data_IF_187420936850
#
_entry.id   IF_187420936850
#
_cell.length_a   1.000
_cell.length_b   1.000
_cell.length_c   1.000
_cell.angle_alpha   90.00
_cell.angle_beta   90.00
_cell.angle_gamma   90.00
#
_symmetry.space_group_name_H-M   'P 1'
#
loop_
_entity.id
_entity.type
_entity.pdbx_description
1 polymer ?
#
# COMPACT_ATOMS: atom_id res chain seq x y z
N UNK A 1 12.17 8.13 -23.29
CA UNK A 1 11.12 6.85 -23.78
C UNK A 1 9.62 6.88 -22.52
N UNK A 2 8.25 6.36 -23.21
CA UNK A 2 7.52 6.13 -22.48
C UNK A 2 7.20 5.22 -22.14
N UNK A 3 7.11 4.68 -20.75
CA UNK A 3 7.06 2.94 -20.07
C UNK A 3 5.67 3.21 -19.43
N UNK A 4 5.30 1.98 -18.70
CA UNK A 4 4.08 1.59 -18.17
C UNK A 4 4.62 0.57 -17.65
N UNK A 5 4.02 0.93 -16.19
CA UNK A 5 4.31 0.00 -15.15
C UNK A 5 2.62 -0.31 -14.63
N UNK A 6 2.95 -1.60 -14.40
CA UNK A 6 1.34 -2.58 -14.05
C UNK A 6 1.64 -3.37 -12.35
N UNK A 7 0.61 -2.82 -11.74
CA UNK A 7 0.64 -3.68 -10.56
C UNK A 7 -0.22 -4.12 -9.98
N UNK A 8 -0.76 -5.69 -9.74
CA UNK A 8 -1.67 -6.43 -9.87
C UNK A 8 -1.57 -6.35 -8.07
N UNK A 9 -2.04 -6.16 -7.18
CA UNK A 9 -1.69 -6.86 -5.95
C UNK A 9 -3.10 -7.74 -5.57
N UNK A 10 -3.39 -7.61 -4.06
CA UNK A 10 -4.24 -8.62 -3.46
C UNK A 10 -5.96 -7.94 -3.63
N UNK A 11 -5.88 -7.23 -3.71
CA UNK A 11 -7.05 -5.85 -3.69
C UNK A 11 -7.50 -4.76 -4.75
N UNK A 12 -5.92 -4.15 -4.80
CA UNK A 12 -6.21 -3.39 -6.34
C UNK A 12 -5.29 -3.52 -7.20
N UNK A 13 -5.63 -3.37 -8.19
CA UNK A 13 -4.71 -3.02 -9.76
C UNK A 13 -4.29 -1.62 -10.11
N UNK A 14 -3.01 -1.46 -10.30
CA UNK A 14 -2.83 -0.06 -10.75
C UNK A 14 -1.76 0.25 -11.80
N UNK A 15 -1.85 1.16 -12.86
CA UNK A 15 -1.17 1.17 -13.79
C UNK A 15 -0.76 2.77 -13.78
N UNK A 16 0.61 2.91 -14.10
CA UNK A 16 1.57 4.28 -14.37
C UNK A 16 1.92 4.06 -16.02
N UNK A 17 1.72 5.47 -16.33
CA UNK A 17 2.54 5.89 -17.22
C UNK A 17 3.54 6.92 -16.76
N UNK A 18 4.63 6.29 -17.72
CA UNK A 18 5.67 7.39 -16.84
C UNK A 18 7.03 8.14 -18.39
N UNK A 19 7.38 9.26 -18.55
CA UNK A 19 7.68 10.00 -19.44
C UNK A 19 8.58 10.51 -18.14
N UNK A 20 10.25 10.49 -18.79
CA UNK A 20 11.19 10.98 -18.41
C UNK A 20 11.42 10.75 -17.03
N UNK A 21 10.98 10.00 -15.99
CA UNK A 21 10.94 9.69 -14.86
C UNK A 21 9.93 10.11 -14.34
N UNK A 22 8.59 10.63 -14.37
CA UNK A 22 7.21 11.25 -14.08
C UNK A 22 6.14 10.79 -14.88
N UNK A 23 5.10 10.43 -13.72
CA UNK A 23 4.08 10.27 -13.91
C UNK A 23 3.23 11.11 -15.03
N UNK A 24 2.73 10.70 -16.27
CA UNK A 24 1.79 11.40 -16.90
C UNK A 24 0.60 10.86 -16.88
N UNK A 25 0.73 9.65 -16.70
CA UNK A 25 -1.48 9.28 -16.57
C UNK A 25 -1.23 7.93 -15.73
N UNK A 26 -2.15 7.51 -14.75
CA UNK A 26 -2.52 6.32 -13.88
C UNK A 26 -3.85 6.22 -13.95
N UNK A 27 -4.12 4.38 -13.22
CA UNK A 27 -5.67 4.22 -13.30
C UNK A 27 -5.67 3.24 -12.13
N UNK A 28 -6.04 3.66 -11.41
CA UNK A 28 -6.63 2.39 -10.08
C UNK A 28 -7.84 1.79 -9.89
N UNK A 29 -7.67 0.66 -9.82
CA UNK A 29 -9.41 0.47 -9.55
C UNK A 29 -9.24 -0.85 -7.97
N UNK A 30 -10.22 -1.44 -7.66
CA UNK A 30 -10.55 -2.55 -6.82
C UNK A 30 -10.15 -3.93 -7.68
N UNK A 31 -10.03 -5.04 -7.41
CA UNK A 31 -9.81 -5.92 -7.86
C UNK A 31 -11.26 -6.84 -8.16
N UNK A 32 -12.06 -6.66 -8.48
CA UNK A 32 -13.11 -6.64 -8.25
C UNK A 32 -14.16 -7.76 -9.60
N UNK A 33 -13.48 -8.08 -10.63
CA UNK A 33 -13.47 -8.42 -12.06
C UNK A 33 -12.29 -9.50 -12.51
N UNK A 34 -12.37 -10.79 -13.66
CA UNK A 34 -11.48 -10.71 -14.32
C UNK A 34 -10.41 -9.61 -14.61
N UNK A 35 -9.08 -10.00 -14.18
CA UNK A 35 -8.18 -9.17 -14.13
C UNK A 35 -7.47 -9.13 -15.83
N UNK A 36 -8.05 -9.97 -16.54
CA UNK A 36 -7.47 -9.24 -18.03
C UNK A 36 -8.62 -8.57 -18.51
N UNK A 37 -9.53 -8.24 -18.21
CA UNK A 37 -10.25 -7.22 -18.67
C UNK A 37 -10.39 -5.83 -17.65
N UNK A 38 -10.27 -5.97 -16.20
CA UNK A 38 -9.68 -4.99 -15.16
C UNK A 38 -8.06 -4.25 -15.58
N UNK A 39 -7.18 -5.04 -16.21
CA UNK A 39 -6.02 -4.78 -16.83
C UNK A 39 -6.46 -3.28 -17.89
N UNK A 40 -7.34 -3.99 -18.92
CA UNK A 40 -7.66 -3.72 -20.29
C UNK A 40 -8.04 -2.30 -20.18
N UNK A 41 -9.21 -2.06 -19.17
CA UNK A 41 -9.62 -0.57 -18.95
C UNK A 41 -8.65 -0.05 -18.14
N UNK A 42 -8.17 0.03 -17.43
CA UNK A 42 -7.09 0.67 -16.88
C UNK A 42 -5.99 1.10 -17.65
N UNK A 43 -5.86 0.48 -18.37
CA UNK A 43 -4.38 0.52 -18.93
C UNK A 43 -4.87 1.50 -19.86
N UNK A 44 -6.36 1.83 -20.67
CA UNK A 44 -6.83 2.50 -21.53
C UNK A 44 -7.16 4.02 -21.03
N UNK A 45 -7.50 4.04 -19.45
CA UNK A 45 -7.59 5.21 -18.81
C UNK A 45 -6.51 5.41 -18.55
N UNK A 46 -5.20 5.37 -17.99
CA UNK A 46 -4.16 5.65 -17.43
C UNK A 46 -3.52 6.02 -19.43
N UNK A 47 -3.61 5.56 -20.37
CA UNK A 47 -3.55 6.16 -21.66
C UNK A 47 -4.14 7.13 -22.22
N UNK A 48 -5.21 7.53 -21.96
CA UNK A 48 -6.39 8.48 -21.79
C UNK A 48 -6.00 9.95 -21.20
N UNK A 49 -5.65 9.72 -19.96
CA UNK A 49 -4.99 10.66 -19.06
C UNK A 49 -3.63 11.20 -19.55
N UNK A 50 -2.76 10.33 -20.08
CA UNK A 50 -1.61 10.57 -20.36
C UNK A 50 -1.48 11.39 -21.74
N UNK A 51 -2.57 10.91 -22.70
CA UNK A 51 -2.97 12.26 -24.08
C UNK A 51 -2.37 11.15 -24.95
N UNK A 52 -1.97 9.99 -24.79
CA UNK A 52 -0.91 9.02 -25.16
C UNK A 52 -1.39 7.91 -26.38
N UNK A 53 -1.10 7.40 -27.35
CA UNK A 53 -1.58 5.82 -27.44
C UNK A 53 -0.69 5.07 -26.89
N UNK A 54 -1.01 3.72 -26.94
CA UNK A 54 -1.09 2.64 -26.59
C UNK A 54 0.67 2.05 -27.51
N UNK A 55 0.68 2.74 -28.92
CA UNK A 55 1.85 2.32 -29.13
C UNK A 55 3.73 3.59 -29.31
N UNK A 56 3.06 4.22 -28.49
CA UNK A 56 3.63 6.03 -27.83
C UNK A 56 4.55 4.44 -26.45
N UNK A 57 3.81 3.36 -25.88
CA UNK A 57 4.21 3.14 -24.85
C UNK A 57 5.50 1.81 -25.26
N UNK A 58 6.69 2.03 -25.20
CA UNK A 58 7.75 1.70 -25.43
C UNK A 58 8.24 -0.06 -24.60
N UNK A 59 8.11 0.00 -23.72
CA UNK A 59 8.46 -1.17 -22.57
C UNK A 59 7.51 -1.12 -21.06
N UNK A 60 6.75 -1.86 -20.79
CA UNK A 60 6.25 -2.62 -19.61
C UNK A 60 6.47 -3.06 -18.75
N UNK A 61 6.70 -2.70 -17.44
CA UNK A 61 6.96 -3.35 -16.07
C UNK A 61 6.04 -3.87 -15.18
N UNK A 62 5.90 -4.95 -14.79
CA UNK A 62 4.84 -5.50 -14.28
C UNK A 62 5.43 -6.46 -12.78
N UNK A 63 4.31 -5.86 -11.56
CA UNK A 63 4.66 -6.04 -10.16
C UNK A 63 3.39 -6.75 -9.66
N UNK A 64 3.69 -6.96 -8.79
CA UNK A 64 2.43 -7.47 -7.47
C UNK A 64 2.19 -8.81 -7.42
N UNK A 65 1.02 -9.02 -6.70
CA UNK A 65 0.56 -10.75 -6.35
C UNK A 65 0.33 -11.10 -7.32
N UNK A 66 -0.45 -10.74 -8.47
CA UNK A 66 -0.90 -11.18 -9.62
C UNK A 66 -0.44 -10.89 -10.82
N UNK A 67 1.05 -10.84 -11.21
CA UNK A 67 2.05 -9.96 -11.98
C UNK A 67 2.02 -11.26 -13.19
N UNK A 68 2.25 -12.27 -12.40
CA UNK A 68 1.85 -14.12 -13.44
C UNK A 68 0.89 -14.21 -14.04
N UNK A 69 -0.18 -13.85 -13.12
CA UNK A 69 -1.57 -13.77 -14.02
C UNK A 69 -2.35 -12.93 -15.41
N UNK A 70 -1.21 -12.00 -15.75
CA UNK A 70 -0.92 -11.03 -17.01
C UNK A 70 -0.50 -11.61 -18.31
N UNK A 71 -1.25 -11.52 -19.55
CA UNK A 71 -0.88 -12.04 -20.44
C UNK A 71 -0.26 -10.72 -21.37
N UNK A 72 1.06 -10.02 -20.58
CA UNK A 72 1.24 -8.28 -22.12
C UNK A 72 2.68 -9.38 -21.98
N UNK A 73 3.17 -8.67 -23.11
CA UNK A 73 4.72 -8.61 -23.09
C UNK A 73 5.20 -7.44 -22.01
N UNK A 74 5.95 -7.96 -21.16
CA UNK A 74 6.76 -6.76 -20.01
C UNK A 74 7.58 -7.67 -19.34
N UNK A 75 8.56 -7.03 -18.67
CA UNK A 75 9.39 -7.97 -17.56
C UNK A 75 8.21 -7.78 -16.49
N UNK A 76 8.90 -8.46 -15.28
CA UNK A 76 8.03 -8.95 -13.92
C UNK A 76 9.63 -9.05 -12.81
N UNK A 77 9.02 -7.42 -12.29
CA UNK A 77 9.96 -7.25 -11.19
C UNK A 77 9.30 -7.58 -10.02
N UNK A 78 10.31 -7.68 -9.01
CA UNK A 78 9.75 -8.17 -7.39
C UNK A 78 9.23 -6.80 -6.88
N UNK A 79 7.82 -6.98 -6.14
CA UNK A 79 7.25 -5.80 -5.73
C UNK A 79 8.37 -4.81 -4.80
N UNK A 80 9.25 -5.48 -3.96
CA UNK A 80 9.86 -4.69 -3.19
C UNK A 80 10.79 -3.59 -3.81
N UNK A 81 11.40 -4.39 -5.10
CA UNK A 81 12.46 -3.96 -6.02
C UNK A 81 11.61 -2.52 -6.56
N UNK A 82 10.68 -2.74 -7.10
CA UNK A 82 9.85 -1.64 -7.35
C UNK A 82 9.45 -0.13 -6.69
N UNK A 83 9.28 -0.69 -5.39
CA UNK A 83 8.55 -0.13 -4.05
C UNK A 83 10.36 0.99 -3.97
N UNK A 84 11.18 0.02 -3.61
CA UNK A 84 12.85 0.83 -3.58
C UNK A 84 13.35 1.92 -4.83
N UNK A 85 12.99 1.35 -6.15
CA UNK A 85 13.29 2.33 -7.21
C UNK A 85 11.75 3.55 -7.80
N UNK A 86 10.46 3.01 -6.60
CA UNK A 86 9.83 4.26 -6.79
C UNK A 86 10.01 5.80 -5.80
N UNK A 87 10.63 4.89 -4.89
CA UNK A 87 11.26 6.06 -3.69
C UNK A 87 12.31 6.82 -3.69
N UNK A 88 13.07 6.61 -4.96
CA UNK A 88 14.94 6.64 -4.80
C UNK A 88 15.05 7.74 -5.16
N UNK A 89 14.08 8.79 -5.35
CA UNK A 89 14.84 10.19 -5.31
C UNK A 89 14.13 10.93 -4.25
N UNK A 90 13.49 10.37 -3.50
CA UNK A 90 12.68 11.17 -2.20
C UNK A 90 13.91 10.49 -1.16
N UNK A 91 14.33 9.22 -1.45
CA UNK A 91 15.40 9.15 -0.56
C UNK A 91 16.91 8.94 -0.84
N UNK A 92 17.10 10.25 -1.05
CA UNK A 92 17.82 11.10 -1.60
C UNK A 92 19.09 10.74 -0.07
N UNK A 93 18.83 10.53 0.66
CA UNK A 93 19.81 9.66 2.15
C UNK A 93 19.04 8.60 1.95
N UNK A 94 19.92 7.46 2.41
CA UNK A 94 19.27 5.68 3.24
C UNK A 94 17.96 6.17 3.75
N UNK A 95 16.88 5.82 3.55
CA UNK A 95 15.93 5.48 4.34
C UNK A 95 15.02 4.57 4.44
N UNK A 96 14.49 4.04 5.81
CA UNK A 96 13.15 3.26 5.71
C UNK A 96 12.41 3.64 5.13
N UNK A 97 11.69 2.43 4.13
CA UNK A 97 10.18 2.70 3.05
C UNK A 97 9.67 1.55 3.89
N UNK A 98 8.07 1.76 4.65
CA UNK A 98 7.05 1.12 4.68
C UNK A 98 6.03 0.93 3.48
N UNK A 99 5.40 0.07 2.99
CA UNK A 99 4.55 -0.27 1.82
C UNK A 99 3.76 -1.30 2.82
N UNK A 100 1.94 -0.65 3.34
CA UNK A 100 1.17 -1.46 3.46
C UNK A 100 -0.14 -1.10 2.91
N UNK A 101 -0.53 -2.33 2.19
CA UNK A 101 -1.19 -2.80 1.37
C UNK A 101 -2.49 -3.95 1.70
N UNK A 102 -3.26 -4.19 0.97
CA UNK A 102 -4.50 -4.97 1.80
C UNK A 102 -4.06 -6.19 2.38
N UNK A 103 -3.28 -7.19 2.23
CA UNK A 103 -2.48 -8.21 2.83
C UNK A 103 -1.20 -7.66 3.48
N UNK A 104 -0.25 -7.62 2.45
CA UNK A 104 1.22 -7.37 2.60
C UNK A 104 1.52 -5.94 3.58
N UNK A 105 2.78 -6.07 4.65
CA UNK A 105 3.21 -5.27 5.06
C UNK A 105 4.46 -5.44 4.63
N UNK A 106 5.57 -4.94 3.86
CA UNK A 106 6.71 -4.62 3.33
C UNK A 106 7.34 -3.46 4.32
N UNK A 107 8.49 -3.40 4.60
CA UNK A 107 9.60 -2.74 5.32
C UNK A 107 10.69 -2.75 4.78
N UNK A 108 11.65 -1.56 4.59
CA UNK A 108 12.90 -1.81 3.73
C UNK A 108 13.75 -0.40 3.72
N UNK A 109 15.25 -0.80 4.36
CA UNK A 109 15.92 -0.02 3.92
C UNK A 109 16.35 0.16 2.85
N UNK A 110 16.22 0.96 2.25
CA UNK A 110 16.19 1.81 1.05
C UNK A 110 17.77 2.47 0.61
N UNK A 111 18.58 2.62 0.32
CA UNK A 111 20.27 3.00 0.30
C UNK A 111 20.25 3.95 -0.73
N UNK A 112 21.40 4.91 -1.01
CA UNK A 112 21.42 5.85 -2.14
C UNK A 112 21.42 5.03 -3.67
N UNK A 113 20.74 5.21 -4.29
CA UNK A 113 20.50 4.57 -5.71
C UNK A 113 19.48 3.94 -6.02
N UNK A 114 18.93 3.39 -4.96
CA UNK A 114 17.50 2.80 -4.93
C UNK A 114 18.01 1.31 -4.65
N UNK A 115 19.22 0.85 -3.83
CA UNK A 115 19.59 -0.74 -3.44
C UNK A 115 18.62 -1.21 -2.16
N UNK A 116 18.14 -2.28 -1.60
CA UNK A 116 17.60 -2.24 -1.08
C UNK A 116 18.81 -3.32 0.32
N UNK A 117 18.87 -2.74 0.88
CA UNK A 117 19.76 -3.22 2.57
C UNK A 117 19.45 -4.48 3.56
N UNK A 118 18.50 -3.99 3.82
CA UNK A 118 17.55 -4.91 4.56
C UNK A 118 15.94 -4.39 4.08
N UNK A 119 15.32 -6.02 4.58
CA UNK A 119 13.79 -6.18 4.22
C UNK A 119 13.15 -6.95 4.81
N UNK A 120 11.93 -6.49 5.34
CA UNK A 120 11.07 -7.25 6.16
C UNK A 120 9.39 -7.72 5.54
N UNK A 121 8.74 -8.59 5.65
CA UNK A 121 7.63 -8.65 5.37
C UNK A 121 6.73 -9.54 6.29
N UNK A 122 5.56 -9.22 6.43
CA UNK A 122 4.69 -10.34 7.43
C UNK A 122 4.15 -11.27 6.52
N UNK A 123 3.86 -12.00 7.47
CA UNK A 123 3.12 -13.61 6.47
C UNK A 123 1.98 -12.88 5.95
N UNK A 124 1.75 -13.95 4.84
CA UNK A 124 0.78 -14.17 4.17
C UNK A 124 -0.82 -14.40 4.68
N UNK A 125 -1.24 -13.17 5.71
CA UNK A 125 -2.56 -13.55 6.50
C UNK A 125 -3.15 -12.42 5.87
N UNK A 126 -4.51 -12.38 5.89
CA UNK A 126 -5.57 -11.38 5.90
C UNK A 126 -5.23 -10.69 6.66
N UNK A 127 -5.14 -11.04 8.42
CA UNK A 127 -4.68 -9.54 9.28
C UNK A 127 -4.00 -8.60 8.93
N UNK A 128 -3.08 -9.17 8.12
CA UNK A 128 -1.58 -8.57 7.99
C UNK A 128 -1.84 -7.04 7.39
N UNK A 129 -2.86 -6.22 6.98
CA UNK A 129 -2.98 -4.98 6.61
C UNK A 129 -4.35 -4.60 6.37
N UNK A 130 -4.55 -3.46 5.12
CA UNK A 130 -5.82 -2.81 4.79
C UNK A 130 -7.04 -4.13 4.76
N UNK A 131 -7.13 -4.76 4.67
CA UNK A 131 -8.08 -6.06 4.31
C UNK A 131 -8.49 -6.05 5.72
N UNK A 132 -7.76 -6.29 6.92
CA UNK A 132 -8.39 -5.99 8.13
C UNK A 132 -9.00 -4.52 9.02
N UNK A 133 -8.71 -3.92 8.30
CA UNK A 133 -9.24 -2.48 8.07
C UNK A 133 -11.03 -2.43 7.69
N UNK A 134 -10.91 -2.51 5.94
CA UNK A 134 -12.00 -2.94 5.52
C UNK A 134 -13.15 -4.03 6.15
N UNK A 135 -12.14 -5.19 6.78
CA UNK A 135 -13.23 -5.99 7.61
C UNK A 135 -13.68 -5.53 9.13
N UNK A 136 -13.11 -4.22 9.70
CA UNK A 136 -13.46 -3.95 11.01
C UNK A 136 -14.71 -2.90 10.50
N UNK A 137 -14.20 -1.91 9.72
CA UNK A 137 -15.43 -1.35 8.97
C UNK A 137 -16.41 -1.96 9.09
N UNK A 138 -16.43 -2.86 8.03
CA UNK A 138 -17.71 -3.61 7.54
C UNK A 138 -18.13 -4.01 8.73
N UNK A 139 -17.69 -4.72 10.05
CA UNK A 139 -18.50 -5.14 11.15
C UNK A 139 -18.95 -4.17 11.68
N UNK A 140 -19.02 -2.89 11.10
CA UNK A 140 -19.87 -1.60 12.18
C UNK A 140 -20.60 -0.89 11.29
N UNK A 141 -20.79 -1.34 10.18
CA UNK A 141 -21.67 -1.02 8.84
C UNK A 141 -20.95 0.42 8.69
N UNK A 142 -19.55 0.65 8.79
CA UNK A 142 -18.70 1.86 8.14
C UNK A 142 -17.73 1.31 7.04
N UNK A 143 -17.46 2.44 5.97
CA UNK A 143 -16.94 1.93 4.94
C UNK A 143 -14.98 2.72 5.09
N UNK A 144 -14.26 1.88 4.60
CA UNK A 144 -12.83 3.14 5.03
C UNK A 144 -12.62 4.90 4.64
N UNK A 145 -13.30 5.41 4.15
CA UNK A 145 -13.64 6.53 4.09
C UNK A 145 -13.97 7.27 5.79
N UNK A 146 -14.63 6.85 7.03
CA UNK A 146 -15.05 7.17 7.90
C UNK A 146 -14.27 6.64 9.29
N UNK A 147 -13.45 5.82 8.82
CA UNK A 147 -12.06 5.52 9.41
C UNK A 147 -11.26 6.03 10.54
N UNK A 148 -10.89 7.29 9.87
CA UNK A 148 -10.21 8.36 10.35
C UNK A 148 -11.30 9.19 11.20
N UNK A 149 -12.08 9.65 10.39
CA UNK A 149 -12.71 10.23 11.53
C UNK A 149 -13.69 9.93 12.79
N UNK A 150 -13.77 8.62 12.73
CA UNK A 150 -14.63 7.71 13.67
C UNK A 150 -12.84 7.52 14.23
N UNK A 151 -12.07 7.23 14.62
CA UNK A 151 -10.68 7.05 15.22
C UNK A 151 -10.74 7.71 15.64
N UNK A 152 -10.55 9.40 15.36
CA UNK A 152 -10.22 10.44 15.73
C UNK A 152 -11.25 10.99 17.04
N UNK A 153 -12.46 10.39 17.27
CA UNK A 153 -13.40 10.62 18.32
C UNK A 153 -13.40 9.37 18.94
N UNK A 154 -12.41 8.28 19.26
CA UNK A 154 -12.01 7.45 20.43
C UNK A 154 -11.90 8.71 21.34
N UNK A 155 -12.18 7.56 22.96
CA UNK A 155 -11.89 8.09 24.05
C UNK A 155 -11.16 6.96 24.68
N UNK A 156 -11.10 6.16 24.63
CA UNK A 156 -10.59 5.00 24.82
C UNK A 156 -10.20 3.67 23.98
N UNK A 157 -9.41 3.27 22.95
CA UNK A 157 -9.32 2.52 22.27
C UNK A 157 -9.13 1.12 22.66
N UNK A 158 -10.15 0.07 21.75
CA UNK A 158 -9.82 -0.85 22.41
C UNK A 158 -8.69 -2.03 21.78
N UNK A 159 -8.33 -2.71 22.74
CA UNK A 159 -7.41 -3.40 22.42
C UNK A 159 -7.61 -4.54 21.90
N UNK A 160 -7.61 -4.58 20.24
CA UNK A 160 -7.94 -6.54 19.65
C UNK A 160 -6.43 -7.22 19.92
N UNK A 161 -7.11 -8.31 20.65
CA UNK A 161 -5.80 -9.20 20.87
C UNK A 161 -5.60 -10.18 19.71
N UNK A 162 -6.98 -10.81 19.33
CA UNK A 162 -6.58 -11.38 18.00
C UNK A 162 -5.59 -11.19 17.01
N UNK A 163 -4.87 -12.30 16.55
CA UNK A 163 -3.60 -12.03 15.36
C UNK A 163 -4.14 -12.67 14.12
N UNK A 164 -5.45 -13.51 14.18
CA UNK A 164 -6.11 -14.41 12.80
C UNK A 164 -7.34 -13.48 12.84
N UNK A 165 -7.37 -12.61 11.28
CA UNK A 165 -8.58 -12.14 11.01
C UNK A 165 -9.90 -12.49 10.83
N UNK A 166 -9.62 -13.70 11.36
CA UNK A 166 -11.76 -14.11 11.78
C UNK A 166 -11.45 -14.45 13.09
N UNK A 167 -10.55 -14.68 13.96
CA UNK A 167 -11.34 -14.41 15.13
C UNK A 167 -10.93 -13.17 15.94
N UNK A 168 -10.73 -12.00 14.90
CA UNK A 168 -10.71 -10.65 15.59
C UNK A 168 -12.21 -9.94 14.67
N UNK A 169 -12.72 -10.70 13.85
CA UNK A 169 -13.79 -10.15 13.20
C UNK A 169 -14.77 -10.69 14.31
N UNK A 170 -14.95 -12.03 14.89
CA UNK A 170 -15.66 -11.91 15.82
C UNK A 170 -15.50 -11.20 17.02
N UNK A 171 -13.89 -11.03 18.02
CA UNK A 171 -13.60 -10.46 18.76
C UNK A 171 -14.88 -8.80 18.72
N UNK A 172 -14.76 -8.30 17.46
CA UNK A 172 -15.41 -6.95 17.03
C UNK A 172 -16.71 -7.19 17.34
N UNK A 173 -16.76 -8.01 16.59
CA UNK A 173 -18.63 -8.23 17.09
C UNK A 173 -19.13 -8.68 18.20
N UNK A 174 -17.99 -9.06 18.97
CA UNK A 174 -18.94 -9.57 20.79
C UNK A 174 -18.36 -8.38 21.37
N UNK A 175 -17.26 -7.42 20.98
CA UNK A 175 -17.45 -6.18 21.75
C UNK A 175 -18.43 -5.12 21.45
N UNK A 176 -18.99 -5.02 20.16
CA UNK A 176 -20.43 -4.69 19.96
C UNK A 176 -21.47 -4.34 20.60
N UNK A 177 -21.44 -6.19 21.15
CA UNK A 177 -22.68 -6.90 21.97
C UNK A 177 -22.40 -6.40 23.08
N UNK A 178 -20.90 -6.12 23.92
CA UNK A 178 -20.77 -5.99 24.91
C UNK A 178 -20.97 -4.81 25.05
N UNK A 179 -21.22 -3.38 23.70
CA UNK A 179 -21.99 -2.07 24.34
C UNK A 179 -20.71 -1.12 24.40
N UNK A 180 -19.19 -1.70 23.91
CA UNK A 180 -17.92 -0.95 23.20
C UNK A 180 -18.43 -0.42 21.99
N UNK A 181 -17.98 1.12 22.06
CA UNK A 181 -18.01 2.41 21.24
C UNK A 181 -17.61 2.18 19.49
N UNK A 182 -18.11 1.80 18.68
CA UNK A 182 -17.75 1.77 17.48
C UNK A 182 -16.55 2.28 16.70
N UNK A 183 -16.03 3.94 17.47
CA UNK A 183 -14.97 4.80 17.35
C UNK A 183 -13.91 4.28 17.87
N UNK A 184 -14.05 3.82 18.91
CA UNK A 184 -12.81 2.91 20.09
C UNK A 184 -12.71 1.99 19.78
N UNK A 185 -13.12 1.10 18.98
CA UNK A 185 -13.25 0.08 17.85
C UNK A 185 -12.28 -0.02 16.98
N UNK A 186 -12.51 0.82 16.21
CA UNK A 186 -12.11 1.77 15.00
C UNK A 186 -10.35 2.28 14.82
N UNK A 187 -10.08 2.55 15.89
CA UNK A 187 -9.15 3.15 17.09
C UNK A 187 -8.13 2.15 16.88
N UNK A 188 -8.91 1.16 18.22
CA UNK A 188 -8.12 -0.01 17.94
C UNK A 188 -7.75 -1.37 16.90
N UNK A 189 -8.27 -1.04 15.65
CA UNK A 189 -8.12 -1.51 14.21
C UNK A 189 -6.92 -1.15 13.78
N UNK A 190 -6.66 0.44 13.66
CA UNK A 190 -5.95 1.08 13.14
C UNK A 190 -4.59 1.00 14.25
N UNK A 191 -4.83 1.01 15.30
CA UNK A 191 -3.38 0.87 16.08
C UNK A 191 -2.56 -0.51 16.31
N UNK A 192 -3.78 -1.48 15.90
CA UNK A 192 -2.97 -2.63 15.89
C UNK A 192 -2.51 -3.01 14.47
N UNK A 193 -3.06 -2.51 13.22
CA UNK A 193 -2.45 -2.31 12.21
C UNK A 193 -1.12 -1.27 12.32
N UNK A 194 -0.95 -0.33 12.63
CA UNK A 194 0.53 0.63 12.64
C UNK A 194 1.46 0.00 14.02
N UNK A 195 0.89 -0.72 15.13
CA UNK A 195 1.50 -1.70 15.83
C UNK A 195 2.44 -3.17 14.64
N UNK A 196 2.02 -3.82 14.16
CA UNK A 196 2.84 -4.86 12.88
C UNK A 196 3.88 -4.18 11.92
N UNK A 197 2.96 -2.74 11.40
CA UNK A 197 3.79 -2.00 10.50
C UNK A 197 5.45 -1.64 11.08
N UNK A 198 4.83 -0.98 12.54
CA UNK A 198 6.39 -0.60 13.81
C UNK A 198 7.36 -1.73 13.51
N UNK A 199 6.57 -3.19 14.10
CA UNK A 199 7.07 -3.72 14.30
C UNK A 199 8.23 -4.51 13.09
N UNK A 200 8.05 -4.64 12.03
CA UNK A 200 8.65 -4.53 10.60
C UNK A 200 9.57 -3.36 10.40
N UNK A 201 9.60 -2.36 10.84
CA UNK A 201 10.12 -0.92 10.98
C UNK A 201 11.39 -1.50 11.53
N UNK A 202 11.16 -1.63 12.64
CA UNK A 202 12.28 -2.19 13.83
C UNK A 202 13.05 -2.94 13.48
N UNK A 203 12.33 -4.29 13.22
CA UNK A 203 12.98 -5.27 12.02
C UNK A 203 13.84 -4.94 11.43
N UNK A 204 14.05 -3.94 10.43
CA UNK A 204 14.83 -3.86 9.03
C UNK A 204 15.68 -2.68 9.71
N UNK A 205 15.81 -2.16 11.14
CA UNK A 205 16.69 -1.46 12.04
C UNK A 205 17.42 -0.06 11.11
N UNK A 206 16.73 0.97 10.54
CA UNK A 206 17.24 2.15 10.46
C UNK A 206 16.67 3.01 10.84
N UNK A 207 17.14 4.17 11.58
CA UNK A 207 16.56 5.37 12.43
C UNK A 207 15.89 6.38 11.23
N UNK A 208 15.61 7.43 11.51
CA UNK A 208 15.15 8.84 10.38
C UNK A 208 13.53 8.70 10.63
N UNK A 209 13.05 9.48 9.22
CA UNK A 209 12.20 9.56 8.71
C UNK A 209 11.53 8.40 8.21
N UNK A 210 10.20 7.88 8.05
CA UNK A 210 9.31 6.69 7.62
C UNK A 210 8.97 7.04 6.01
N UNK A 211 9.52 6.55 4.78
CA UNK A 211 8.41 6.84 3.91
C UNK A 211 7.43 5.45 3.62
N UNK A 212 6.30 6.62 3.65
CA UNK A 212 5.16 5.24 3.81
C UNK A 212 4.29 5.63 2.22
N UNK A 213 4.10 4.21 1.50
CA UNK A 213 3.39 3.55 0.31
C UNK A 213 2.54 2.66 0.40
N UNK A 214 1.32 2.31 -0.57
CA UNK A 214 0.63 1.67 -0.43
C UNK A 214 -0.90 2.10 0.08
N UNK A 215 -2.11 1.62 -0.10
CA UNK A 215 -3.31 2.21 0.22
C UNK A 215 -3.36 2.11 1.61
N UNK A 216 -3.09 1.73 2.58
CA UNK A 216 -3.44 2.12 3.43
C UNK A 216 -2.01 3.50 4.18
N UNK A 217 -1.32 3.70 3.70
CA UNK A 217 -0.83 4.68 3.46
C UNK A 217 -1.79 6.49 3.51
N UNK A 218 -3.00 6.29 2.77
CA UNK A 218 -3.41 6.99 2.28
C UNK A 218 -4.98 7.48 4.08
N UNK A 219 -4.72 6.47 4.64
CA UNK A 219 -5.49 6.57 5.91
C UNK A 219 -5.00 7.60 6.71
N UNK A 220 -5.06 8.66 7.05
CA UNK A 220 -4.43 9.59 8.09
C UNK A 220 -4.54 9.19 9.66
N UNK A 221 -5.23 8.34 10.19
CA UNK A 221 -5.30 7.93 11.09
C UNK A 221 -4.53 6.80 11.90
N UNK A 222 -3.73 6.64 10.35
CA UNK A 222 -3.05 5.25 10.66
C UNK A 222 -1.93 5.88 10.45
N UNK A 223 -1.02 6.86 9.58
CA UNK A 223 0.10 7.22 9.59
C UNK A 223 0.14 8.15 10.93
N UNK A 224 -0.68 8.89 12.00
CA UNK A 224 -0.65 9.36 13.26
C UNK A 224 -0.46 7.78 14.78
N UNK A 225 -1.45 7.27 14.29
CA UNK A 225 -1.03 6.09 15.03
C UNK A 225 0.08 5.23 14.83
N UNK A 226 1.02 5.59 13.52
CA UNK A 226 2.35 4.92 13.36
C UNK A 226 3.42 5.92 13.86
N UNK A 227 3.25 7.41 13.61
CA UNK A 227 4.31 8.03 14.20
C UNK A 227 4.17 8.16 15.55
N UNK A 228 2.76 7.84 15.77
CA UNK A 228 2.97 7.92 17.78
C UNK A 228 3.94 6.79 18.03
N UNK A 229 3.74 5.28 17.77
CA UNK A 229 3.89 4.00 17.93
C UNK A 229 5.37 4.03 17.52
N UNK A 230 5.98 4.97 16.56
CA UNK A 230 7.22 4.78 15.91
C UNK A 230 8.80 5.58 17.05
N UNK A 231 7.62 7.05 17.64
CA UNK A 231 7.97 8.33 17.78
C UNK A 231 9.06 8.84 16.53
N UNK A 232 8.26 8.78 15.38
CA UNK A 232 9.40 9.11 14.27
C UNK A 232 8.21 9.44 12.86
N UNK A 233 8.83 10.72 12.26
CA UNK A 233 7.81 10.51 11.62
C UNK A 233 7.77 9.99 9.87
N UNK A 234 6.54 10.19 9.63
CA UNK A 234 6.14 9.50 8.30
C UNK A 234 6.43 10.33 7.07
N UNK A 235 6.61 10.57 6.35
CA UNK A 235 6.58 10.85 5.40
C UNK A 235 5.97 10.16 3.88
N UNK A 236 5.40 10.95 3.20
CA UNK A 236 4.57 10.66 1.90
C UNK A 236 5.50 10.73 0.67
N UNK A 237 5.43 10.66 -0.38
CA UNK A 237 6.07 10.57 -2.03
C UNK A 237 4.91 11.40 -2.47
N UNK A 238 5.78 12.26 -3.14
CA UNK A 238 5.03 14.03 -3.97
C UNK A 238 3.90 12.88 -5.15
N UNK A 239 3.59 11.84 -5.09
CA UNK A 239 2.71 11.34 -5.82
C UNK A 239 1.74 10.49 -5.25
N UNK A 240 0.61 9.42 -5.62
CA UNK A 240 -0.31 8.72 -4.93
C UNK A 240 0.71 7.28 -4.06
N UNK A 241 0.34 7.67 -2.68
CA UNK A 241 1.18 6.09 -2.66
C UNK A 241 1.04 5.32 -2.69
N UNK A 242 -0.31 5.18 -3.11
CA UNK A 242 -1.15 3.65 -3.54
C UNK A 242 -0.28 2.89 -5.15
N UNK A 243 0.31 4.13 -6.00
CA UNK A 243 1.06 4.34 -7.01
C UNK A 243 2.72 3.28 -7.25
N UNK A 244 2.83 3.61 -5.84
CA UNK A 244 4.82 3.33 -5.68
C UNK A 244 4.92 1.73 -6.61
N UNK A 245 4.57 1.10 -6.16
CA UNK A 245 5.15 -0.41 -7.01
C UNK A 245 4.70 -0.01 -8.30
N UNK A 246 3.21 0.25 -9.15
CA UNK A 246 3.56 0.39 -10.33
C UNK A 246 4.35 1.39 -11.17
N UNK A 247 4.46 2.47 -10.23
CA UNK A 247 5.45 3.42 -10.41
C UNK A 247 7.00 2.98 -10.52
N UNK A 248 7.39 2.25 -9.88
CA UNK A 248 8.63 1.78 -9.77
C UNK A 248 8.83 0.68 -10.54
N UNK A 249 7.81 -0.55 -10.99
CA UNK A 249 7.87 -0.94 -12.05
C UNK A 249 7.87 -0.38 -14.00
N UNK A 250 7.02 1.24 -13.81
CA UNK A 250 7.11 1.67 -15.02
C UNK A 250 8.95 1.72 -15.16
N UNK A 251 9.61 2.86 -13.63
CA UNK A 251 10.90 3.00 -13.82
C UNK A 251 12.13 2.27 -14.27
N UNK A 252 12.05 1.05 -13.79
CA UNK A 252 12.54 -0.24 -13.83
C UNK A 252 12.53 -0.74 -15.45
N UNK A 253 11.40 -0.62 -16.03
CA UNK A 253 11.39 -1.17 -17.06
C UNK A 253 12.13 -0.10 -17.91
N UNK A 254 12.35 1.05 -17.86
CA UNK A 254 13.42 2.20 -18.81
C UNK A 254 14.24 2.13 -19.11
N UNK A 255 14.98 1.59 -17.69
CA UNK A 255 16.62 0.64 -17.85
C UNK A 255 16.78 -0.51 -18.99
#
# INVERSE_FOLDING_TARGET
>A
MITAGIDIGTRFAKICIVNEGKIVGFAESGVDRKISLLIRDLFSQALKEAGISKRDVAKTGLTGYGAGLVKIRGRIFSEPRCIAASVKEEAGQTRTVTDVGGIFIHAAVVENGGRIKNFASNEKCAAGGGKFLEMACQALGKDIPDLSPCAAKAKAPYSITCNCAVFAESEIVSQVNAGAHPNDILAGAVNLIASRAATLIERVGHGGDVVLTGGVARIPAFQKALEARMERRTLLPDFTPQLAAAYGAALLASE
#
